data_IF_496222805010
#
_entry.id   IF_496222805010
#
_cell.length_a   1.000
_cell.length_b   1.000
_cell.length_c   1.000
_cell.angle_alpha   90.00
_cell.angle_beta   90.00
_cell.angle_gamma   90.00
#
_symmetry.space_group_name_H-M   'P 1'
#
loop_
_entity.id
_entity.type
_entity.pdbx_description
1 polymer ?
#
# COMPACT_ATOMS: atom_id res chain seq x y z
N UNK A 1 -8.34 40.89 -10.71
CA UNK A 1 -8.54 39.51 -9.94
C UNK A 1 -9.68 39.30 -9.25
N UNK A 2 -10.26 38.39 -9.24
CA UNK A 2 -11.72 38.11 -8.55
C UNK A 2 -11.06 37.19 -7.34
N UNK A 3 -11.97 38.04 -5.95
CA UNK A 3 -11.48 37.40 -4.74
C UNK A 3 -11.83 36.32 -4.02
N UNK A 4 -13.51 35.97 -5.06
CA UNK A 4 -14.26 34.94 -4.67
C UNK A 4 -13.86 33.72 -5.17
N UNK A 5 -12.80 34.11 -6.37
CA UNK A 5 -11.97 32.50 -7.07
C UNK A 5 -11.02 31.73 -6.27
N UNK A 6 -11.19 30.63 -6.25
CA UNK A 6 -10.40 29.56 -5.12
C UNK A 6 -9.99 28.79 -6.53
N UNK A 7 -8.39 28.79 -6.45
CA UNK A 7 -7.44 27.36 -7.41
C UNK A 7 -7.62 26.35 -6.74
N UNK A 8 -8.36 25.26 -6.89
CA UNK A 8 -7.70 24.04 -5.88
C UNK A 8 -6.88 23.08 -6.68
N UNK A 9 -5.94 22.29 -6.15
CA UNK A 9 -5.09 21.17 -6.28
C UNK A 9 -5.91 20.03 -6.59
N UNK A 10 -6.04 19.54 -7.90
CA UNK A 10 -6.12 17.85 -7.48
C UNK A 10 -5.46 17.02 -8.16
N UNK A 11 -5.10 16.06 -7.23
CA UNK A 11 -4.24 14.87 -7.86
C UNK A 11 -4.88 14.21 -8.01
N UNK A 12 -4.46 13.33 -9.06
CA UNK A 12 -5.06 12.08 -9.75
C UNK A 12 -4.44 10.75 -7.65
N UNK A 13 -5.72 10.42 -7.13
CA UNK A 13 -5.18 9.42 -5.78
C UNK A 13 -4.99 8.81 -6.27
N UNK A 14 -5.90 7.47 -7.12
CA UNK A 14 -5.44 6.59 -7.63
C UNK A 14 -4.20 6.09 -8.19
N UNK A 15 -3.60 7.01 -8.90
CA UNK A 15 -2.28 7.17 -9.28
C UNK A 15 -1.44 7.25 -8.50
N UNK A 16 -1.65 7.76 -6.91
CA UNK A 16 -0.84 8.30 -6.17
C UNK A 16 -0.42 6.75 -5.27
N UNK A 17 -1.98 6.45 -5.37
CA UNK A 17 -1.53 4.90 -3.96
C UNK A 17 -1.05 3.73 -5.01
N UNK A 18 -1.36 3.89 -6.23
CA UNK A 18 0.04 3.15 -7.33
C UNK A 18 1.23 3.25 -7.18
N UNK A 19 1.68 4.25 -6.97
CA UNK A 19 3.29 5.16 -6.92
C UNK A 19 3.62 4.80 -5.72
N UNK A 20 2.64 4.41 -4.36
CA UNK A 20 3.02 3.84 -3.08
C UNK A 20 3.33 2.60 -3.33
N UNK A 21 2.18 1.98 -3.42
CA UNK A 21 1.97 0.81 -3.52
C UNK A 21 3.41 -0.07 -4.16
N UNK A 22 4.21 0.68 -5.27
CA UNK A 22 5.02 0.20 -6.64
C UNK A 22 6.29 0.53 -5.47
N UNK A 23 6.66 1.15 -4.68
CA UNK A 23 7.53 1.98 -4.44
C UNK A 23 7.92 1.34 -2.57
N UNK A 24 6.45 0.71 -2.07
CA UNK A 24 6.73 0.04 -0.91
C UNK A 24 6.78 -1.24 -1.29
N UNK A 25 6.81 -2.08 -2.49
CA UNK A 25 7.28 -3.17 -2.98
C UNK A 25 8.57 -3.34 -3.62
N UNK A 26 9.12 -2.30 -4.19
CA UNK A 26 10.56 -2.41 -4.55
C UNK A 26 11.54 -2.13 -3.18
N UNK A 27 11.58 -0.97 -2.32
CA UNK A 27 12.81 -0.37 -1.50
C UNK A 27 11.91 -0.31 0.27
N UNK A 28 10.64 0.10 0.27
CA UNK A 28 9.64 0.99 1.08
C UNK A 28 10.35 2.43 1.84
N UNK A 29 9.65 2.45 2.57
CA UNK A 29 9.50 4.33 2.80
C UNK A 29 10.37 4.62 4.19
N UNK A 30 10.98 5.56 4.15
CA UNK A 30 11.69 6.22 5.76
C UNK A 30 10.23 6.95 5.91
N UNK A 31 9.69 6.65 7.28
CA UNK A 31 8.99 7.69 8.14
C UNK A 31 9.92 7.82 9.97
N UNK A 32 8.86 9.12 10.28
CA UNK A 32 10.09 9.72 11.96
C UNK A 32 10.22 8.39 12.82
N UNK A 33 9.46 7.03 13.14
CA UNK A 33 10.02 5.99 13.90
C UNK A 33 10.61 5.00 13.06
N UNK A 34 10.94 4.80 11.71
CA UNK A 34 11.75 3.62 11.20
C UNK A 34 11.77 3.66 9.59
N UNK A 35 11.55 2.54 9.47
CA UNK A 35 11.76 1.99 7.89
C UNK A 35 10.48 1.02 7.73
N UNK A 36 9.40 1.39 6.89
CA UNK A 36 8.34 0.42 6.43
C UNK A 36 8.73 -0.26 4.82
N UNK A 37 8.43 -1.61 5.54
CA UNK A 37 8.92 -2.94 4.02
C UNK A 37 7.82 -3.44 4.00
N UNK A 38 7.58 -4.12 2.90
CA UNK A 38 6.41 -5.10 2.75
C UNK A 38 6.94 -6.46 3.68
N UNK A 39 7.68 -6.72 4.40
CA UNK A 39 8.03 -7.69 5.16
C UNK A 39 7.17 -8.71 5.76
N UNK A 40 6.87 -7.12 6.83
CA UNK A 40 5.76 -7.27 7.42
C UNK A 40 4.36 -8.40 6.77
N UNK A 41 4.05 -7.91 5.68
CA UNK A 41 2.89 -7.95 4.90
C UNK A 41 3.09 -9.62 4.34
N UNK A 42 4.46 -9.80 4.07
CA UNK A 42 4.82 -11.16 3.23
C UNK A 42 4.88 -12.42 4.49
N UNK A 43 5.69 -11.94 5.59
CA UNK A 43 5.15 -12.83 7.32
C UNK A 43 3.66 -13.17 7.32
N UNK A 44 2.99 -11.91 7.91
CA UNK A 44 1.82 -12.48 8.34
C UNK A 44 0.50 -13.23 7.30
N UNK A 45 0.71 -12.96 6.06
CA UNK A 45 0.42 -13.65 4.78
C UNK A 45 0.65 -15.26 5.10
N UNK A 46 1.74 -15.43 4.99
CA UNK A 46 2.50 -16.80 5.23
C UNK A 46 1.70 -17.79 6.86
N UNK A 47 1.65 -16.95 7.94
CA UNK A 47 0.86 -16.82 8.71
C UNK A 47 -0.85 -17.22 8.65
N UNK A 48 -0.90 -16.52 8.23
CA UNK A 48 -2.32 -16.88 7.70
C UNK A 48 -2.92 -17.52 6.37
N UNK A 49 -1.93 -17.87 5.66
CA UNK A 49 -2.38 -18.83 4.38
C UNK A 49 -1.95 -20.17 5.38
N UNK A 50 -1.63 -20.69 6.26
CA UNK A 50 -1.82 -21.84 7.08
C UNK A 50 -3.13 -22.59 7.51
N UNK A 51 -3.92 -20.93 7.24
CA UNK A 51 -5.76 -21.55 8.28
C UNK A 51 -6.45 -22.18 6.79
N UNK A 52 -7.31 -23.15 7.43
CA UNK A 52 -7.87 -23.33 6.48
C UNK A 52 -9.47 -22.73 6.41
N UNK A 53 -9.76 -22.84 7.66
CA UNK A 53 -10.91 -21.89 7.62
C UNK A 53 -11.39 -20.61 7.73
N UNK A 54 -11.37 -19.84 8.72
CA UNK A 54 -11.11 -18.16 8.81
C UNK A 54 -9.99 -17.63 8.60
N UNK A 55 -9.78 -17.14 7.53
CA UNK A 55 -8.82 -15.78 7.27
C UNK A 55 -8.74 -14.37 7.98
N UNK A 56 -7.46 -13.87 8.17
CA UNK A 56 -7.92 -12.47 8.85
C UNK A 56 -7.27 -12.19 7.70
N UNK A 57 -6.95 -11.75 6.83
CA UNK A 57 -6.29 -11.39 5.88
C UNK A 57 -6.44 -11.77 4.15
N UNK A 58 -8.48 -12.45 4.03
CA UNK A 58 -8.73 -13.23 2.69
C UNK A 58 -8.33 -12.41 1.18
N UNK A 59 -8.42 -11.18 1.58
CA UNK A 59 -8.07 -9.91 0.13
C UNK A 59 -7.17 -9.95 -0.31
N UNK A 60 -5.79 -10.56 0.56
CA UNK A 60 -4.48 -10.11 0.18
C UNK A 60 -4.07 -12.23 -0.02
N UNK A 61 -3.47 -11.94 -1.31
CA UNK A 61 -3.24 -12.92 -2.18
C UNK A 61 -1.48 -12.75 -2.65
N UNK A 62 -1.16 -13.70 -3.01
CA UNK A 62 0.28 -13.29 -4.06
C UNK A 62 0.69 -12.67 -5.15
N UNK A 63 -0.59 -12.07 -5.93
CA UNK A 63 -0.94 -11.04 -6.45
C UNK A 63 -0.64 -9.75 -6.08
N UNK A 64 -0.90 -9.37 -4.49
CA UNK A 64 -0.59 -8.58 -4.26
C UNK A 64 0.81 -8.02 -3.49
N UNK A 65 1.91 -9.28 -3.38
CA UNK A 65 3.16 -8.94 -3.01
C UNK A 65 3.80 -9.44 -4.30
N UNK A 66 3.89 -9.92 -5.09
CA UNK A 66 4.37 -10.28 -6.84
C UNK A 66 3.39 -9.74 -7.57
N UNK A 67 3.56 -8.38 -7.77
CA UNK A 67 2.42 -8.61 -8.85
C UNK A 67 3.48 -8.73 -10.30
N UNK A 68 2.57 -8.93 -11.23
CA UNK A 68 3.06 -9.40 -12.91
C UNK A 68 4.72 -8.55 -13.00
#
# INVERSE_FOLDING_TARGET
>A
VDSDRHLFFVSDFPHLVKCLRNSLLKCGFNIPVGHITMQHVKEALKIDSCNMTLKAMPGITRCHLEPN
#
